data_IF_318601059138
#
_entry.id   IF_318601059138
#
_cell.length_a   1.000
_cell.length_b   1.000
_cell.length_c   1.000
_cell.angle_alpha   90.00
_cell.angle_beta   90.00
_cell.angle_gamma   90.00
#
_symmetry.space_group_name_H-M   'P 1'
#
loop_
_entity.id
_entity.type
_entity.pdbx_description
1 polymer ?
#
# COMPACT_ATOMS: atom_id res chain seq x y z
N UNK A 1 6.00 -4.01 -7.29
CA UNK A 1 6.03 -3.18 -6.90
C UNK A 1 5.35 -3.14 -5.57
N UNK A 2 6.09 -2.39 -4.62
CA UNK A 2 5.80 -2.51 -3.53
C UNK A 2 6.48 -3.67 -2.14
N UNK A 3 7.28 -4.59 -2.40
CA UNK A 3 7.90 -5.21 -1.95
C UNK A 3 7.86 -5.67 -0.29
N UNK A 4 8.30 -4.23 0.59
CA UNK A 4 8.16 -4.42 1.89
C UNK A 4 6.50 -4.20 2.11
N UNK A 5 5.83 -3.19 1.52
CA UNK A 5 3.96 -3.40 1.93
C UNK A 5 3.30 -5.00 1.27
N UNK A 6 3.54 -5.68 0.72
CA UNK A 6 3.70 -6.99 0.72
C UNK A 6 4.47 -7.91 1.46
N UNK A 7 5.26 -7.93 1.60
CA UNK A 7 5.79 -8.56 3.10
C UNK A 7 4.98 -8.62 4.47
N UNK A 8 4.44 -7.18 4.57
CA UNK A 8 4.28 -6.99 5.73
C UNK A 8 2.22 -7.16 5.64
N UNK A 9 2.11 -7.08 4.41
CA UNK A 9 0.37 -7.75 4.24
C UNK A 9 0.55 -9.03 4.34
N UNK A 10 1.40 -9.76 4.18
CA UNK A 10 1.39 -11.35 4.48
C UNK A 10 2.01 -12.03 5.69
N UNK A 11 2.32 -10.85 6.25
CA UNK A 11 2.99 -11.50 7.85
C UNK A 11 2.05 -10.49 8.73
N UNK A 12 1.11 -9.83 8.55
CA UNK A 12 -0.14 -10.05 9.05
C UNK A 12 -1.47 -10.35 8.59
N UNK A 13 -1.49 -11.19 7.50
CA UNK A 13 -2.68 -11.66 6.67
C UNK A 13 -3.66 -10.80 6.14
N UNK A 14 -3.28 -9.17 6.18
CA UNK A 14 -4.11 -8.52 5.45
C UNK A 14 -4.51 -8.83 4.01
N UNK A 15 -4.96 -9.57 3.34
CA UNK A 15 -5.74 -8.94 1.93
C UNK A 15 -6.06 -7.68 1.46
N UNK A 16 -5.92 -7.91 0.16
CA UNK A 16 -5.99 -6.85 -0.70
C UNK A 16 -7.56 -6.34 -0.61
N UNK A 17 -8.50 -7.56 -0.29
CA UNK A 17 -9.75 -7.05 0.15
C UNK A 17 -10.25 -6.50 1.01
N UNK A 18 -9.49 -6.96 2.14
CA UNK A 18 -9.42 -6.12 3.41
C UNK A 18 -8.91 -4.73 3.44
N UNK A 19 -7.80 -4.65 2.92
CA UNK A 19 -7.29 -3.21 2.64
C UNK A 19 -8.43 -2.50 1.84
N UNK A 20 -9.07 -2.96 0.67
CA UNK A 20 -9.98 -1.88 0.40
C UNK A 20 -11.23 -1.65 0.98
N UNK A 21 -11.54 -2.69 1.79
CA UNK A 21 -12.66 -2.73 2.97
C UNK A 21 -12.49 -1.20 3.75
N UNK A 22 -10.98 -1.29 4.01
CA UNK A 22 -10.78 -0.67 5.68
C UNK A 22 -9.94 1.10 4.60
N UNK A 23 -9.51 1.04 3.51
CA UNK A 23 -9.39 2.55 2.87
C UNK A 23 -10.38 3.17 2.32
N UNK A 24 -11.29 2.35 1.66
CA UNK A 24 -12.56 2.91 0.74
C UNK A 24 -11.81 2.48 -0.41
N UNK A 25 -10.86 2.36 -1.42
CA UNK A 25 -10.48 2.25 -2.12
C UNK A 25 -11.01 1.37 -2.94
N UNK A 26 -11.78 0.71 -4.31
CA UNK A 26 -11.78 -0.10 -4.66
C UNK A 26 -11.10 -1.49 -5.11
N UNK A 27 -11.49 -2.42 -4.88
CA UNK A 27 -10.45 -3.38 -4.77
C UNK A 27 -9.68 -3.57 -6.18
N UNK A 28 -10.39 -2.83 -7.66
CA UNK A 28 -10.05 -2.38 -8.90
C UNK A 28 -8.39 -1.41 -8.70
N UNK A 29 -9.28 -0.66 -8.07
CA UNK A 29 -8.65 0.51 -8.51
C UNK A 29 -7.03 0.85 -7.37
N UNK A 30 -7.35 -0.46 -6.40
CA UNK A 30 -6.07 -1.00 -5.09
C UNK A 30 -5.10 -2.06 -6.04
N UNK A 31 -5.85 -2.71 -6.88
CA UNK A 31 -4.63 -3.62 -7.46
C UNK A 31 -3.89 -2.91 -8.88
N UNK A 32 -4.79 -2.33 -9.30
CA UNK A 32 -3.98 -1.43 -10.54
C UNK A 32 -2.74 -0.66 -9.79
N UNK A 33 -2.99 0.28 -8.73
CA UNK A 33 -2.12 1.02 -7.72
C UNK A 33 -1.00 0.41 -7.41
N UNK A 34 -1.39 -0.86 -6.79
CA UNK A 34 -0.50 -1.76 -5.99
C UNK A 34 0.57 -2.73 -7.30
N UNK A 35 0.24 -2.47 -8.84
CA UNK A 35 0.98 -3.12 -9.43
C UNK A 35 1.48 -2.05 -10.50
N UNK A 36 1.45 -0.69 -10.05
CA UNK A 36 1.78 0.03 -10.73
C UNK A 36 1.04 0.65 -12.12
N UNK A 37 0.11 -0.15 -12.43
CA UNK A 37 -0.97 0.53 -13.53
C UNK A 37 -1.04 1.79 -13.81
N UNK A 38 -1.40 2.21 -12.28
CA UNK A 38 -1.83 3.23 -12.42
C UNK A 38 -1.42 4.39 -11.26
N UNK A 39 -1.08 5.48 -10.72
CA UNK A 39 -0.81 6.55 -9.81
C UNK A 39 -1.40 6.31 -8.65
N UNK A 40 0.12 5.55 -7.44
CA UNK A 40 -0.23 6.08 -6.21
C UNK A 40 -0.23 7.21 -5.32
N UNK A 41 -1.72 8.05 -5.51
CA UNK A 41 -1.54 8.78 -4.37
C UNK A 41 -1.09 9.38 -3.03
N UNK A 42 -0.39 10.38 -2.95
CA UNK A 42 0.01 10.75 -1.35
C UNK A 42 -1.04 10.14 0.30
N UNK A 43 -2.65 10.62 -0.49
CA UNK A 43 -4.00 9.94 0.16
C UNK A 43 -4.06 8.48 0.73
N UNK A 44 -3.79 7.89 -0.94
CA UNK A 44 -3.44 6.48 -0.98
C UNK A 44 -2.76 5.67 0.13
N UNK A 45 -1.34 6.60 0.11
CA UNK A 45 -0.34 5.73 0.98
C UNK A 45 -1.03 5.86 2.37
N UNK A 46 -1.42 7.28 2.57
CA UNK A 46 -1.96 7.54 4.29
C UNK A 46 -2.59 6.61 4.57
N UNK A 47 -3.81 6.26 3.64
CA UNK A 47 -4.74 4.96 4.01
C UNK A 47 -4.50 3.89 4.12
N UNK A 48 -3.50 3.46 3.07
CA UNK A 48 -3.12 2.27 3.25
C UNK A 48 -2.26 1.94 4.90
N UNK A 49 -1.06 2.85 5.00
CA UNK A 49 -0.76 2.67 6.33
C UNK A 49 -1.43 2.46 7.60
N UNK A 50 -2.71 3.51 7.68
CA UNK A 50 -3.98 3.38 8.84
C UNK A 50 -4.36 1.86 8.44
N UNK A 51 -4.50 1.00 7.61
CA UNK A 51 -5.01 -0.36 7.41
C UNK A 51 -3.91 -1.31 8.24
N UNK A 52 -2.47 -1.22 8.74
CA UNK A 52 -2.08 -1.27 9.36
C UNK A 52 -1.92 -1.54 10.85
N UNK A 53 -1.99 -2.12 11.57
CA UNK A 53 -2.55 -2.05 13.67
C UNK A 53 -1.06 -1.72 13.90
N UNK A 54 0.04 -1.54 13.49
CA UNK A 54 1.27 -1.59 13.69
C UNK A 54 2.08 0.14 12.92
N UNK A 55 2.44 0.51 13.82
CA UNK A 55 2.74 2.19 12.83
C UNK A 55 4.33 1.96 12.14
N UNK A 56 4.03 1.86 10.73
CA UNK A 56 5.19 1.37 9.34
C UNK A 56 5.32 2.98 9.33
N UNK A 57 6.73 3.49 8.67
CA UNK A 57 7.23 4.40 8.20
C UNK A 57 6.92 4.12 6.76
N UNK A 58 6.25 5.31 6.26
CA UNK A 58 5.91 5.25 4.69
C UNK A 58 6.96 4.86 3.68
N UNK A 59 8.13 5.43 3.96
CA UNK A 59 9.82 5.34 3.26
C UNK A 59 9.27 3.73 3.29
N UNK A 60 9.71 3.11 4.36
CA UNK A 60 9.71 1.47 4.65
C UNK A 60 8.98 0.90 3.78
N UNK A 61 7.19 1.33 4.05
CA UNK A 61 6.49 0.31 3.04
C UNK A 61 6.45 0.57 1.45
N UNK A 62 6.85 2.02 1.01
CA UNK A 62 6.84 2.35 -0.31
C UNK A 62 8.14 2.71 -0.59
N UNK A 63 9.20 2.15 -0.24
CA UNK A 63 10.21 2.73 -0.83
C UNK A 63 10.78 2.43 -2.39
N UNK A 64 10.20 1.72 -2.99
CA UNK A 64 10.05 1.99 -4.56
C UNK A 64 9.69 3.29 -4.95
N UNK A 65 9.03 4.21 -4.10
CA UNK A 65 8.10 5.68 -4.23
C UNK A 65 9.55 6.41 -4.41
N UNK A 66 10.47 6.07 -3.41
CA UNK A 66 11.28 7.22 -3.18
C UNK A 66 12.83 6.71 -3.89
N UNK A 67 12.80 5.80 -4.04
CA UNK A 67 13.82 5.53 -5.22
C UNK A 67 14.10 6.04 -6.45
N UNK A 68 12.68 6.11 -7.20
CA UNK A 68 12.04 7.22 -8.36
C UNK A 68 12.33 8.13 -7.99
N UNK A 69 12.61 9.13 -6.92
CA UNK A 69 12.67 10.34 -7.00
C UNK A 69 14.67 10.86 -6.65
N UNK A 70 15.77 9.74 -6.63
CA UNK A 70 17.06 10.23 -6.96
C UNK A 70 17.28 9.84 -8.29
#
# INVERSE_FOLDING_TARGET
MFRNLRSEMARYNITIEQMAATTGISLKSLRDKLSGKTTLYFEDVLKIKAAFSKPFEVNYLFAELIEQVR
#
